data_IF_744598766568
#
_entry.id   IF_744598766568
#
_cell.length_a   1.000
_cell.length_b   1.000
_cell.length_c   1.000
_cell.angle_alpha   90.00
_cell.angle_beta   90.00
_cell.angle_gamma   90.00
#
_symmetry.space_group_name_H-M   'P 1'
#
loop_
_entity.id
_entity.type
_entity.pdbx_description
1 polymer ?
#
# COMPACT_ATOMS: atom_id res chain seq x y z
N UNK A 1 -20.32 -56.36 10.60
CA UNK A 1 -19.62 -55.29 9.32
C UNK A 1 -21.09 -55.01 8.78
N UNK A 2 -21.26 -53.95 9.58
CA UNK A 2 -22.31 -53.07 8.48
C UNK A 2 -23.17 -52.09 9.01
N UNK A 3 -21.72 -51.17 10.25
CA UNK A 3 -21.91 -50.10 10.66
C UNK A 3 -21.16 -48.36 9.81
N UNK A 4 -20.79 -49.30 8.42
CA UNK A 4 -20.03 -47.83 7.61
C UNK A 4 -20.83 -47.39 6.10
N UNK A 5 -22.18 -48.53 6.16
CA UNK A 5 -22.82 -48.32 4.86
C UNK A 5 -24.21 -47.70 5.52
N UNK A 6 -24.03 -46.66 6.88
CA UNK A 6 -25.03 -45.51 7.05
C UNK A 6 -24.80 -44.59 7.04
N UNK A 7 -23.03 -44.51 6.47
CA UNK A 7 -22.76 -43.03 6.20
C UNK A 7 -23.69 -42.60 4.30
N UNK A 8 -24.54 -43.72 4.37
CA UNK A 8 -24.97 -43.87 2.80
C UNK A 8 -26.46 -43.64 2.86
N UNK A 9 -26.77 -44.17 3.57
CA UNK A 9 -28.20 -43.98 3.90
C UNK A 9 -29.02 -43.56 5.01
N UNK A 10 -28.85 -41.98 4.49
CA UNK A 10 -29.81 -41.06 5.31
C UNK A 10 -30.99 -40.61 4.57
N UNK A 11 -31.97 -40.78 5.32
CA UNK A 11 -33.53 -40.39 4.97
C UNK A 11 -33.51 -39.01 3.87
N UNK A 12 -34.17 -39.17 3.10
CA UNK A 12 -34.41 -38.58 2.11
C UNK A 12 -34.70 -36.51 2.69
N UNK A 13 -35.54 -36.73 3.62
CA UNK A 13 -36.08 -35.61 4.47
C UNK A 13 -34.44 -34.81 5.05
N UNK A 14 -33.86 -35.84 5.47
CA UNK A 14 -32.18 -35.49 6.47
C UNK A 14 -31.17 -35.05 5.39
N UNK A 15 -31.18 -35.61 4.38
CA UNK A 15 -29.96 -35.13 3.43
C UNK A 15 -30.76 -34.02 2.94
N UNK A 16 -31.50 -33.21 2.43
CA UNK A 16 -31.64 -31.83 2.49
C UNK A 16 -31.08 -30.60 3.35
N UNK A 17 -31.60 -31.44 4.71
CA UNK A 17 -31.34 -30.84 5.62
C UNK A 17 -29.25 -30.76 5.74
N UNK A 18 -29.39 -31.90 5.83
CA UNK A 18 -27.84 -31.92 6.02
C UNK A 18 -26.64 -31.24 5.21
N UNK A 19 -27.58 -31.43 3.45
CA UNK A 19 -27.21 -30.62 2.40
C UNK A 19 -26.76 -28.45 2.67
N UNK A 20 -27.82 -28.56 3.12
CA UNK A 20 -28.25 -27.39 3.57
C UNK A 20 -27.09 -26.78 4.81
N UNK A 21 -27.01 -27.94 5.95
CA UNK A 21 -26.09 -27.52 7.10
C UNK A 21 -24.98 -27.44 6.37
N UNK A 22 -24.31 -27.97 5.30
CA UNK A 22 -23.06 -28.36 5.10
C UNK A 22 -22.75 -26.83 4.32
N UNK A 23 -23.94 -26.49 3.35
CA UNK A 23 -23.57 -25.07 3.05
C UNK A 23 -23.30 -24.00 3.81
N UNK A 24 -24.10 -24.04 4.99
CA UNK A 24 -24.33 -22.73 5.87
C UNK A 24 -22.54 -23.18 6.47
N UNK A 25 -22.21 -24.39 6.85
CA UNK A 25 -20.88 -24.23 7.13
C UNK A 25 -19.39 -23.83 6.11
N UNK A 26 -19.76 -24.35 5.04
CA UNK A 26 -18.69 -23.72 4.19
C UNK A 26 -18.93 -21.95 4.41
N UNK A 27 -20.46 -21.82 4.44
CA UNK A 27 -20.36 -20.02 4.08
C UNK A 27 -20.10 -19.34 5.65
N UNK A 28 -20.23 -20.00 6.16
CA UNK A 28 -19.68 -19.78 7.85
C UNK A 28 -18.25 -19.84 7.63
N UNK A 29 -17.61 -20.51 7.34
CA UNK A 29 -15.90 -21.01 6.95
C UNK A 29 -14.99 -19.93 6.27
N UNK A 30 -16.07 -19.38 4.96
CA UNK A 30 -15.65 -18.78 4.06
C UNK A 30 -15.50 -17.03 4.62
N UNK A 31 -16.66 -16.89 5.60
CA UNK A 31 -16.86 -15.59 6.33
C UNK A 31 -15.39 -15.53 7.35
N UNK A 32 -15.22 -16.59 7.93
CA UNK A 32 -14.50 -16.93 9.67
C UNK A 32 -13.25 -16.27 8.36
N UNK A 33 -12.76 -17.24 7.57
CA UNK A 33 -11.40 -17.38 7.10
C UNK A 33 -11.49 -16.10 6.06
N UNK A 34 -12.29 -14.86 5.68
CA UNK A 34 -11.65 -13.38 5.28
C UNK A 34 -11.92 -12.96 6.34
N UNK A 35 -12.44 -12.61 7.69
CA UNK A 35 -11.76 -12.05 9.18
C UNK A 35 -10.40 -12.60 9.47
N UNK A 36 -9.97 -13.69 9.58
CA UNK A 36 -9.03 -14.28 10.00
C UNK A 36 -7.75 -13.56 8.89
N UNK A 37 -7.62 -13.77 7.92
CA UNK A 37 -7.17 -13.40 7.13
C UNK A 37 -7.07 -11.64 6.96
N UNK A 38 -7.20 -10.82 7.21
CA UNK A 38 -8.20 -10.00 7.56
C UNK A 38 -7.12 -9.29 8.91
N UNK A 39 -7.22 -9.76 9.82
CA UNK A 39 -6.79 -9.58 11.39
C UNK A 39 -5.17 -9.87 10.57
N UNK A 40 -5.07 -11.00 10.47
CA UNK A 40 -3.53 -11.79 10.39
C UNK A 40 -2.91 -10.30 9.26
N UNK A 41 -2.81 -10.12 8.40
CA UNK A 41 -2.47 -9.17 7.27
C UNK A 41 -2.30 -7.71 8.33
N UNK A 42 -3.38 -7.20 8.77
CA UNK A 42 -3.21 -5.78 9.67
C UNK A 42 -2.26 -6.59 10.51
N UNK A 43 -2.43 -7.29 11.73
CA UNK A 43 -1.77 -7.67 12.90
C UNK A 43 0.33 -7.74 12.45
N UNK A 44 0.02 -8.41 10.89
CA UNK A 44 1.68 -7.95 10.64
C UNK A 44 2.28 -6.75 10.22
N UNK A 45 1.48 -5.66 9.81
CA UNK A 45 2.22 -4.50 9.62
C UNK A 45 2.19 -3.69 11.26
N UNK A 46 4.08 -3.41 11.14
CA UNK A 46 4.14 -2.70 12.51
C UNK A 46 4.44 -1.35 11.98
N UNK A 47 4.83 -0.37 13.22
CA UNK A 47 5.47 0.98 13.09
C UNK A 47 7.00 0.47 12.59
N UNK A 48 7.23 1.88 11.86
CA UNK A 48 8.96 1.57 11.31
C UNK A 48 9.39 2.16 12.25
N UNK A 49 10.50 1.90 12.89
CA UNK A 49 11.07 1.85 14.33
C UNK A 49 12.13 3.00 14.45
N UNK A 50 12.64 3.79 13.59
CA UNK A 50 13.26 4.98 13.00
C UNK A 50 12.74 5.58 11.86
N UNK A 51 12.67 7.00 12.01
CA UNK A 51 11.75 7.89 10.64
C UNK A 51 12.32 9.53 10.83
N UNK A 52 13.26 9.15 9.81
CA UNK A 52 14.04 10.97 9.72
C UNK A 52 13.57 11.52 8.56
N UNK A 53 13.48 12.48 8.77
CA UNK A 53 12.98 14.08 7.67
C UNK A 53 13.53 15.09 7.37
N UNK A 54 14.60 14.83 6.26
CA UNK A 54 16.05 15.73 5.77
C UNK A 54 15.56 16.97 4.58
N UNK A 55 13.91 17.24 4.98
CA UNK A 55 13.11 18.16 4.20
C UNK A 55 13.24 19.23 4.65
N UNK A 56 13.53 20.51 4.29
CA UNK A 56 13.04 21.88 5.30
C UNK A 56 11.75 22.46 4.40
N UNK A 57 11.93 22.24 3.01
CA UNK A 57 10.61 22.54 2.34
C UNK A 57 10.49 21.66 1.04
N UNK A 58 9.32 21.54 0.68
CA UNK A 58 8.16 21.19 1.65
C UNK A 58 7.63 21.02 2.76
N UNK A 59 7.06 21.52 3.73
CA UNK A 59 6.83 20.84 5.06
C UNK A 59 5.95 18.96 4.75
N UNK A 60 6.97 18.42 5.14
CA UNK A 60 6.31 16.76 5.30
C UNK A 60 6.48 15.92 6.12
N UNK A 61 4.94 15.53 6.65
CA UNK A 61 4.60 15.24 7.41
C UNK A 61 4.10 13.40 7.43
N UNK A 62 4.43 12.48 8.45
CA UNK A 62 4.10 11.04 8.62
C UNK A 62 3.23 10.80 8.96
N UNK A 63 2.06 10.40 8.59
CA UNK A 63 0.83 10.27 9.76
C UNK A 63 0.92 8.96 9.86
N UNK A 64 1.30 7.69 8.80
CA UNK A 64 1.71 6.55 9.39
C UNK A 64 2.42 6.01 8.63
N UNK A 65 3.47 5.11 9.18
CA UNK A 65 4.81 4.85 8.10
C UNK A 65 4.74 3.26 8.93
N UNK A 66 4.05 2.04 7.86
CA UNK A 66 4.21 0.70 8.59
C UNK A 66 4.91 -0.22 7.61
N UNK A 67 5.28 -1.13 7.98
CA UNK A 67 6.05 -2.13 7.06
C UNK A 67 5.47 -3.77 8.20
N UNK A 68 5.52 -4.38 7.23
CA UNK A 68 5.62 -6.13 7.37
C UNK A 68 7.05 -6.36 7.07
N UNK A 69 7.40 -7.80 7.00
CA UNK A 69 8.39 -8.48 6.48
C UNK A 69 9.09 -8.29 5.55
N UNK A 70 8.25 -8.12 4.28
CA UNK A 70 8.18 -7.78 2.81
C UNK A 70 7.27 -6.56 2.14
N UNK A 71 6.55 -5.90 2.68
CA UNK A 71 6.13 -5.21 2.41
C UNK A 71 5.63 -3.40 3.02
N UNK A 72 5.05 -2.77 2.70
CA UNK A 72 4.91 -1.43 3.71
C UNK A 72 4.21 -0.58 2.96
N UNK A 73 3.76 0.66 4.04
CA UNK A 73 3.59 1.80 2.99
C UNK A 73 3.61 3.18 3.51
N UNK A 74 4.06 4.05 3.64
CA UNK A 74 3.86 5.56 4.01
C UNK A 74 2.92 6.22 3.30
N UNK A 75 2.25 7.09 4.39
CA UNK A 75 1.06 8.01 4.47
C UNK A 75 1.51 9.08 4.95
N UNK A 76 1.13 10.07 4.79
CA UNK A 76 1.71 11.77 4.63
C UNK A 76 1.06 12.67 4.12
N UNK A 77 1.51 14.10 4.52
CA UNK A 77 0.82 15.07 3.89
C UNK A 77 2.06 16.08 3.50
N UNK A 78 2.26 16.52 1.98
CA UNK A 78 2.85 17.61 1.91
C UNK A 78 2.30 18.63 1.90
N UNK A 79 2.79 19.57 2.60
CA UNK A 79 2.25 21.06 2.78
C UNK A 79 3.19 22.25 1.59
N UNK A 80 2.88 22.78 1.02
CA UNK A 80 3.83 23.98 0.92
C UNK A 80 3.64 25.44 1.88
N UNK A 81 4.53 25.56 2.36
CA UNK A 81 4.47 26.92 3.73
C UNK A 81 5.90 27.79 3.05
N UNK A 82 5.45 27.72 1.81
CA UNK A 82 6.71 28.71 1.23
C UNK A 82 5.36 29.99 0.51
N UNK A 83 5.80 30.51 0.26
CA UNK A 83 4.83 31.97 -0.38
C UNK A 83 5.14 31.78 -2.36
N UNK A 84 6.16 30.52 -2.92
CA UNK A 84 6.44 30.09 -3.90
C UNK A 84 5.97 29.06 -4.42
N UNK A 85 5.30 29.12 -5.95
CA UNK A 85 5.14 27.73 -6.35
C UNK A 85 5.95 26.50 -6.35
N UNK A 86 6.07 25.05 -5.88
CA UNK A 86 6.80 24.46 -6.12
C UNK A 86 6.40 23.60 -7.23
N UNK A 87 7.90 23.67 -8.23
CA UNK A 87 7.53 22.81 -9.47
C UNK A 87 8.19 21.67 -9.37
N UNK A 88 8.07 20.70 -10.21
CA UNK A 88 8.86 19.46 -11.02
C UNK A 88 10.02 18.80 -9.27
N UNK A 89 9.41 19.11 -8.00
CA UNK A 89 10.18 18.36 -6.82
C UNK A 89 10.22 16.90 -7.04
N UNK A 90 11.08 16.19 -6.36
CA UNK A 90 10.84 14.79 -6.01
C UNK A 90 11.55 14.68 -4.82
N UNK A 91 10.66 13.71 -4.38
CA UNK A 91 10.95 13.39 -2.65
C UNK A 91 11.56 12.13 -2.77
N UNK A 92 12.41 11.65 -2.27
CA UNK A 92 13.30 10.66 -2.20
C UNK A 92 12.20 9.94 -0.72
N UNK A 93 12.17 8.46 -0.58
CA UNK A 93 12.23 7.99 0.35
C UNK A 93 13.33 6.67 0.22
N UNK A 94 14.37 6.59 1.31
CA UNK A 94 14.87 5.86 1.45
C UNK A 94 14.58 4.79 2.57
N UNK A 95 14.64 3.33 2.35
CA UNK A 95 14.67 2.42 3.34
C UNK A 95 15.75 1.57 3.36
N UNK A 96 15.84 1.30 4.81
CA UNK A 96 17.28 1.01 5.37
C UNK A 96 16.69 -0.23 6.32
N UNK A 97 18.05 -1.01 6.67
CA UNK A 97 18.28 -2.08 7.95
C UNK A 97 18.71 -1.29 9.18
N UNK A 98 18.54 -1.59 10.54
CA UNK A 98 18.90 -1.44 11.49
C UNK A 98 20.31 -1.15 11.35
N UNK A 99 21.06 -1.49 10.48
CA UNK A 99 22.29 -1.33 10.55
C UNK A 99 23.10 -0.75 8.94
N UNK A 100 21.94 0.16 8.98
CA UNK A 100 22.33 1.40 7.98
C UNK A 100 22.53 1.18 6.83
N UNK A 101 22.20 -0.30 6.34
CA UNK A 101 22.28 -0.81 4.94
C UNK A 101 20.95 -0.20 4.34
N UNK A 102 21.17 0.24 3.06
CA UNK A 102 19.90 0.68 1.89
C UNK A 102 19.21 -0.56 1.33
N UNK A 103 18.58 -0.76 1.29
CA UNK A 103 17.35 -1.90 0.82
C UNK A 103 17.18 -1.54 -0.68
N UNK A 104 16.40 -0.55 -0.56
CA UNK A 104 16.01 0.54 -1.71
C UNK A 104 15.19 2.13 -1.55
N UNK A 105 15.02 2.58 -2.50
CA UNK A 105 14.33 3.76 -3.28
C UNK A 105 13.21 3.86 -3.84
N UNK A 106 11.94 4.71 -3.52
CA UNK A 106 11.12 5.27 -3.60
C UNK A 106 11.03 6.80 -4.24
N UNK A 107 10.34 7.36 -4.87
CA UNK A 107 10.65 8.31 -5.63
C UNK A 107 9.31 9.03 -5.68
N UNK A 108 8.64 9.80 -4.91
CA UNK A 108 7.50 10.68 -5.33
C UNK A 108 7.57 12.21 -6.00
N UNK A 109 7.04 11.78 -7.26
CA UNK A 109 7.29 13.38 -8.16
C UNK A 109 6.19 14.57 -7.32
N UNK A 110 6.54 15.62 -7.30
CA UNK A 110 5.60 16.83 -6.85
C UNK A 110 5.56 17.52 -8.19
N UNK A 111 4.28 17.45 -9.15
CA UNK A 111 4.26 18.78 -10.57
C UNK A 111 4.05 19.38 -9.68
N UNK A 112 3.28 20.02 -9.35
CA UNK A 112 2.46 21.74 -8.88
C UNK A 112 1.80 21.49 -7.76
N UNK A 113 2.52 22.42 -6.81
CA UNK A 113 2.34 22.54 -5.13
C UNK A 113 2.01 24.12 -4.96
N UNK A 114 1.03 24.64 -5.15
CA UNK A 114 0.79 25.88 -4.70
C UNK A 114 0.91 26.15 -3.43
N UNK A 115 1.35 27.52 -3.42
CA UNK A 115 1.37 28.54 -1.85
C UNK A 115 0.31 27.98 -0.58
N UNK A 116 0.71 27.62 0.42
CA UNK A 116 -0.87 26.78 1.14
C UNK A 116 -0.85 25.56 0.51
N UNK A 117 -0.69 25.31 -0.24
CA UNK A 117 -1.86 23.62 -0.77
C UNK A 117 -0.64 22.85 -0.11
N UNK A 118 -1.50 21.42 0.74
CA UNK A 118 -1.96 20.80 1.02
C UNK A 118 -1.98 19.19 0.39
N UNK A 119 -1.19 18.37 -0.01
CA UNK A 119 -1.36 17.17 -0.35
C UNK A 119 -0.95 16.05 0.03
N UNK A 120 -2.29 14.93 0.05
CA UNK A 120 -1.85 13.81 0.64
C UNK A 120 -1.40 12.99 -0.24
N UNK A 121 -0.17 12.00 0.17
CA UNK A 121 0.72 11.23 -0.44
C UNK A 121 0.57 9.65 0.33
N UNK A 122 0.63 8.79 -0.84
CA UNK A 122 0.81 7.32 0.12
C UNK A 122 2.12 6.62 -1.05
N UNK A 123 3.28 5.93 -0.09
CA UNK A 123 4.04 5.52 -0.87
C UNK A 123 3.85 4.12 -0.55
N UNK A 124 3.88 3.09 -1.95
CA UNK A 124 4.04 1.37 -1.05
C UNK A 124 5.01 1.20 -1.63
N UNK A 125 5.86 0.25 -0.50
CA UNK A 125 7.02 -0.53 -1.02
C UNK A 125 7.00 -1.86 -1.11
N UNK A 126 7.63 -2.71 -1.65
CA UNK A 126 8.03 -3.88 -1.67
C UNK A 126 9.48 -4.09 -1.26
N UNK A 127 9.92 -4.22 0.64
CA UNK A 127 11.36 -4.43 0.60
C UNK A 127 11.38 -5.28 1.68
N UNK A 128 12.36 -6.27 2.11
CA UNK A 128 12.63 -7.23 3.10
C UNK A 128 12.95 -6.59 4.44
N UNK A 129 12.64 -6.54 5.36
CA UNK A 129 13.19 -6.46 6.47
C UNK A 129 13.89 -4.86 6.89
N UNK A 130 12.52 -3.84 6.34
CA UNK A 130 12.70 -2.54 6.87
C UNK A 130 12.87 -2.03 7.93
N UNK A 131 13.79 -1.39 8.59
CA UNK A 131 13.80 -0.75 9.94
C UNK A 131 13.53 0.79 10.44
N UNK A 132 14.45 1.47 9.34
CA UNK A 132 14.55 2.67 8.73
C UNK A 132 14.15 3.22 8.02
N UNK A 133 13.84 4.51 7.97
CA UNK A 133 13.41 4.85 7.09
C UNK A 133 13.82 6.89 6.81
N UNK A 134 14.19 6.74 5.71
CA UNK A 134 15.00 8.85 5.60
C UNK A 134 14.14 9.14 4.42
N UNK A 135 13.31 10.52 4.71
CA UNK A 135 12.79 11.37 3.67
C UNK A 135 14.10 12.55 3.52
N UNK A 136 14.18 12.18 2.33
CA UNK A 136 15.07 13.44 1.68
C UNK A 136 14.95 14.01 0.01
N UNK A 137 15.34 14.95 -0.35
CA UNK A 137 15.12 15.71 -1.66
C UNK A 137 15.82 14.97 -2.96
N UNK A 138 15.88 14.65 -3.45
CA UNK A 138 15.80 13.49 -4.50
C UNK A 138 16.88 14.39 -5.65
N UNK A 139 18.01 14.01 -5.63
CA UNK A 139 19.00 14.48 -6.85
C UNK A 139 18.82 13.92 -8.20
N UNK A 140 18.85 15.57 -9.27
CA UNK A 140 18.67 15.10 -10.59
C UNK A 140 19.48 13.50 -11.21
N UNK A 141 20.35 13.78 -10.64
CA UNK A 141 21.00 12.24 -11.18
C UNK A 141 20.75 10.84 -10.71
N UNK A 142 20.27 11.09 -9.66
CA UNK A 142 19.44 9.80 -9.01
C UNK A 142 18.10 9.74 -9.28
N UNK A 143 17.40 10.31 -9.85
CA UNK A 143 15.85 10.19 -10.63
C UNK A 143 16.44 10.03 -11.65
N UNK A 144 17.07 10.54 -12.69
CA UNK A 144 17.39 10.01 -14.04
C UNK A 144 18.01 8.11 -13.98
N UNK A 145 18.93 7.81 -12.61
CA UNK A 145 19.23 6.34 -12.65
C UNK A 145 18.17 5.39 -12.06
N UNK A 146 17.15 5.95 -11.64
CA UNK A 146 16.13 5.24 -10.85
C UNK A 146 15.38 4.38 -11.91
N UNK A 147 14.71 3.43 -11.31
CA UNK A 147 13.93 2.67 -12.14
C UNK A 147 12.47 2.72 -12.28
N UNK A 148 11.92 2.53 -13.20
CA UNK A 148 10.24 3.18 -13.55
C UNK A 148 9.84 2.36 -11.82
N UNK A 149 9.76 1.27 -11.87
CA UNK A 149 9.19 0.91 -10.24
C UNK A 149 9.02 1.73 -9.21
N UNK A 150 10.36 2.09 -9.11
CA UNK A 150 10.69 3.37 -8.19
C UNK A 150 10.08 4.23 -7.90
N UNK A 151 9.45 4.62 -9.02
CA UNK A 151 8.51 5.45 -8.81
C UNK A 151 6.89 5.57 -8.33
N UNK A 152 6.22 6.48 -7.20
CA UNK A 152 4.90 6.57 -7.23
C UNK A 152 4.56 7.71 -7.57
N UNK A 153 3.05 7.12 -8.27
CA UNK A 153 2.02 8.18 -8.81
C UNK A 153 1.36 8.37 -7.74
N UNK A 154 1.21 9.54 -7.87
CA UNK A 154 0.05 10.27 -6.42
C UNK A 154 -1.29 9.40 -7.43
N UNK A 155 -2.41 9.93 -5.86
CA UNK A 155 -3.84 9.05 -6.82
C UNK A 155 -4.32 10.10 -7.52
N UNK A 156 -4.07 11.51 -7.70
CA UNK A 156 -4.24 12.25 -8.82
C UNK A 156 -3.96 12.19 -10.29
N UNK A 157 -2.86 11.67 -10.48
CA UNK A 157 -2.19 11.18 -11.77
C UNK A 157 -2.70 9.91 -12.04
N UNK A 158 -3.02 9.14 -11.07
CA UNK A 158 -3.95 7.92 -11.61
C UNK A 158 -5.18 8.13 -12.21
N UNK A 159 -5.84 8.97 -11.35
CA UNK A 159 -7.13 9.50 -12.14
C UNK A 159 -6.70 10.45 -13.61
N UNK A 160 -5.95 11.31 -13.37
CA UNK A 160 -5.84 11.58 -14.91
C UNK A 160 -5.56 10.68 -15.77
N UNK A 161 -4.75 9.84 -16.09
CA UNK A 161 -4.26 9.01 -16.59
C UNK A 161 -5.36 8.13 -17.15
N UNK A 162 -6.59 7.94 -16.43
CA UNK A 162 -7.75 6.98 -16.06
C UNK A 162 -8.75 7.57 -17.59
N UNK A 163 -8.77 9.36 -17.04
CA UNK A 163 -9.40 10.07 -17.55
C UNK A 163 -8.86 10.23 -19.13
N UNK A 164 -7.64 10.38 -19.25
CA UNK A 164 -6.96 10.92 -20.23
C UNK A 164 -7.19 8.73 -21.59
N UNK A 165 -6.82 7.84 -20.70
CA UNK A 165 -7.19 6.55 -21.73
C UNK A 165 -8.91 6.22 -21.87
N UNK A 166 -9.81 7.00 -21.35
CA UNK A 166 -10.93 7.29 -21.71
C UNK A 166 -11.21 8.21 -22.64
N UNK A 167 -10.97 9.13 -22.55
CA UNK A 167 -10.86 10.11 -23.64
C UNK A 167 -10.36 9.26 -25.08
N UNK A 168 -8.91 8.66 -25.07
CA UNK A 168 -8.38 7.96 -25.93
C UNK A 168 -8.99 6.89 -26.49
N UNK A 169 -10.26 6.29 -25.83
CA UNK A 169 -11.28 5.44 -26.58
C UNK A 169 -12.23 5.57 -27.11
N UNK A 170 -12.73 6.84 -26.41
CA UNK A 170 -13.70 7.75 -26.82
C UNK A 170 -13.80 8.85 -28.35
N UNK A 171 -12.61 8.89 -28.50
CA UNK A 171 -12.07 9.60 -29.71
C UNK A 171 -11.89 8.55 -30.99
N UNK A 172 -11.83 7.06 -30.91
CA UNK A 172 -11.25 5.77 -31.67
C UNK A 172 -12.53 5.53 -32.57
#
# INVERSE_FOLDING_TARGET
MSDYMDFWCIDKRKRMHNIIMYILIIALLFVFSNVMIYLYINGTYKAIEDSKIEVENPNITIEQAKATYVNGYVNGKIKNNTEETINEKYIKFEFSTLRDVNIGNKYLKIENLEPGQEIEYKVNFKYQDIKKMKISEATAEEVKNATESEFEITEEMKQGMLIGTLLILLLK
#
